data_IF_831036771273
#
_entry.id   IF_831036771273
#
_cell.length_a   1.000
_cell.length_b   1.000
_cell.length_c   1.000
_cell.angle_alpha   90.00
_cell.angle_beta   90.00
_cell.angle_gamma   90.00
#
_symmetry.space_group_name_H-M   'P 1'
#
loop_
_entity.id
_entity.type
_entity.pdbx_description
1 polymer ?
#
# COMPACT_ATOMS: atom_id res chain seq x y z
N UNK A 1 -31.64 7.89 -7.09
CA UNK A 1 -30.54 7.34 -6.18
C UNK A 1 -29.29 8.01 -7.10
N UNK A 2 -28.69 8.60 -6.27
CA UNK A 2 -27.53 8.99 -7.06
C UNK A 2 -26.49 7.99 -7.20
N UNK A 3 -25.67 7.38 -8.09
CA UNK A 3 -24.70 7.01 -7.92
C UNK A 3 -24.06 7.40 -7.15
N UNK A 4 -23.31 7.44 -5.99
CA UNK A 4 -22.20 8.39 -5.96
C UNK A 4 -20.74 7.32 -6.75
N UNK A 5 -20.05 7.96 -7.00
CA UNK A 5 -19.25 7.38 -8.36
C UNK A 5 -18.22 6.85 -7.04
N UNK A 6 -18.21 5.66 -7.40
CA UNK A 6 -17.36 4.71 -5.88
C UNK A 6 -15.19 5.04 -7.19
N UNK A 7 -14.71 5.57 -5.92
CA UNK A 7 -13.61 5.83 -6.84
C UNK A 7 -12.54 4.22 -6.14
N UNK A 8 -12.30 3.59 -7.24
CA UNK A 8 -11.21 2.23 -7.24
C UNK A 8 -9.69 2.80 -7.28
N UNK A 9 -8.74 1.82 -6.51
CA UNK A 9 -7.05 2.10 -6.64
C UNK A 9 -6.98 1.12 -6.22
N UNK A 10 -5.69 1.46 -7.61
CA UNK A 10 -4.42 0.70 -8.16
C UNK A 10 -3.17 0.69 -7.62
N UNK A 11 -2.32 0.50 -6.44
CA UNK A 11 -1.73 0.63 -5.49
C UNK A 11 -0.61 -0.07 -6.62
N UNK A 12 0.34 0.69 -6.93
CA UNK A 12 1.64 0.55 -7.93
C UNK A 12 3.05 1.09 -7.42
N UNK A 13 3.95 0.21 -7.38
CA UNK A 13 5.42 0.65 -7.30
C UNK A 13 6.04 0.71 -8.55
N UNK A 14 6.71 1.74 -9.46
CA UNK A 14 7.14 1.63 -10.79
C UNK A 14 8.67 1.26 -10.92
N UNK A 15 9.62 0.12 -9.27
CA UNK A 15 10.45 -0.55 -9.35
C UNK A 15 9.78 -1.90 -9.78
N UNK A 16 8.60 -2.54 -9.82
CA UNK A 16 8.15 -3.65 -9.63
C UNK A 16 7.88 -3.84 -11.15
N UNK A 17 7.56 -5.39 -11.33
CA UNK A 17 7.25 -5.44 -12.71
C UNK A 17 5.79 -5.76 -12.71
N UNK A 18 5.43 -4.47 -13.78
CA UNK A 18 3.88 -4.55 -13.96
C UNK A 18 3.18 -6.09 -14.25
N UNK A 19 2.41 -6.56 -12.88
CA UNK A 19 1.60 -7.23 -12.82
C UNK A 19 0.10 -6.91 -12.93
N UNK A 20 -0.53 -7.89 -12.81
CA UNK A 20 -2.16 -7.64 -12.95
C UNK A 20 -2.35 -6.75 -12.05
N UNK A 21 -2.13 -5.69 -11.38
CA UNK A 21 -2.46 -5.19 -10.10
C UNK A 21 -4.23 -5.15 -9.91
N UNK A 22 -4.90 -6.13 -8.90
CA UNK A 22 -6.47 -5.97 -8.44
C UNK A 22 -6.49 -4.79 -8.00
N UNK A 23 -7.36 -3.76 -8.64
CA UNK A 23 -7.50 -2.68 -7.69
C UNK A 23 -8.53 -3.40 -6.33
N UNK A 24 -8.43 -2.09 -5.75
CA UNK A 24 -9.03 -2.11 -4.36
C UNK A 24 -10.03 -0.74 -3.93
N UNK A 25 -11.34 -1.03 -3.45
CA UNK A 25 -11.79 0.02 -3.01
C UNK A 25 -12.05 0.19 -1.69
N UNK A 26 -12.47 1.22 -1.31
CA UNK A 26 -12.62 1.52 0.29
C UNK A 26 -13.69 1.11 1.04
N UNK A 27 -14.27 0.05 1.38
CA UNK A 27 -15.65 -0.24 1.71
C UNK A 27 -16.01 0.11 3.18
N UNK A 28 -15.22 0.45 4.00
CA UNK A 28 -15.80 0.66 5.30
C UNK A 28 -15.92 2.55 5.13
N UNK A 29 -15.17 2.64 4.49
CA UNK A 29 -14.86 4.47 4.28
C UNK A 29 -14.11 4.63 5.77
N UNK A 30 -13.34 4.15 6.52
CA UNK A 30 -12.43 4.57 7.84
C UNK A 30 -11.31 5.18 7.56
N UNK A 31 -10.56 5.25 6.49
CA UNK A 31 -9.73 6.00 5.96
C UNK A 31 -10.10 7.08 5.13
N UNK A 32 -9.22 8.26 4.57
CA UNK A 32 -10.27 8.69 3.34
C UNK A 32 -9.69 8.32 2.20
N UNK A 33 -7.96 7.70 1.94
CA UNK A 33 -7.54 7.25 0.99
C UNK A 33 -6.67 6.16 1.45
N UNK A 34 -6.21 5.34 0.41
CA UNK A 34 -5.30 4.09 0.82
C UNK A 34 -3.74 4.38 1.42
N UNK A 35 -3.91 5.76 0.41
CA UNK A 35 -2.06 6.34 0.84
C UNK A 35 -1.60 6.20 2.50
N UNK A 36 -2.62 7.03 3.04
CA UNK A 36 -2.53 6.80 4.25
C UNK A 36 -1.82 5.14 5.39
N UNK A 37 -2.98 4.68 4.98
CA UNK A 37 -2.62 2.98 5.52
C UNK A 37 -1.74 2.41 4.78
N UNK A 38 -1.55 2.49 3.38
CA UNK A 38 -0.11 1.79 2.96
C UNK A 38 0.93 2.73 3.43
N UNK A 39 1.52 3.95 3.12
CA UNK A 39 2.20 4.20 3.53
C UNK A 39 2.82 4.00 5.05
N UNK A 40 2.05 3.82 5.96
CA UNK A 40 2.06 3.44 7.44
C UNK A 40 2.52 1.91 7.65
N UNK A 41 1.59 0.88 6.54
CA UNK A 41 2.73 -0.19 6.94
C UNK A 41 3.95 -0.24 5.96
N UNK A 42 4.18 0.47 5.26
CA UNK A 42 5.46 0.77 4.83
C UNK A 42 6.51 1.12 5.49
N UNK A 43 6.07 2.26 5.91
CA UNK A 43 7.00 3.10 7.31
C UNK A 43 7.59 1.39 8.45
N UNK A 44 6.14 1.21 9.00
CA UNK A 44 6.40 -0.43 9.71
C UNK A 44 7.39 -1.71 9.29
N UNK A 45 7.06 -2.04 8.28
CA UNK A 45 7.94 -2.90 7.55
C UNK A 45 9.41 -2.51 7.11
N UNK A 46 9.54 -1.08 6.89
CA UNK A 46 11.11 -0.49 7.14
C UNK A 46 11.70 -0.67 8.54
N UNK A 47 10.91 -0.19 9.41
CA UNK A 47 11.24 0.18 10.54
C UNK A 47 11.75 -1.36 11.02
N UNK A 48 10.80 -2.24 10.98
CA UNK A 48 11.13 -3.26 11.71
C UNK A 48 11.77 -4.60 11.12
N UNK A 49 11.93 -4.70 9.87
CA UNK A 49 13.01 -5.77 9.01
C UNK A 49 13.07 -5.04 7.89
N UNK A 50 13.43 -3.51 7.61
CA UNK A 50 14.43 -3.05 6.78
C UNK A 50 14.54 -3.04 5.73
N UNK A 51 12.34 -3.66 5.35
CA UNK A 51 12.69 -3.92 3.65
C UNK A 51 11.22 -3.36 3.34
N UNK A 52 11.00 -2.98 2.40
CA UNK A 52 10.17 -2.14 1.72
C UNK A 52 8.63 -3.41 0.92
N UNK A 53 7.49 -3.51 1.28
CA UNK A 53 6.30 -4.48 0.78
C UNK A 53 6.04 -3.46 -0.34
N UNK A 54 5.56 -4.93 -1.49
CA UNK A 54 5.69 -4.67 -2.76
C UNK A 54 3.94 -4.24 -3.01
N UNK A 55 3.26 -3.44 -3.65
CA UNK A 55 2.15 -2.73 -4.07
C UNK A 55 0.93 -3.92 -3.69
N UNK A 56 0.97 -5.17 -4.62
CA UNK A 56 0.63 -6.58 -4.34
C UNK A 56 0.03 -6.67 -2.80
N UNK A 57 1.41 -6.67 -2.42
CA UNK A 57 0.81 -7.10 -0.73
C UNK A 57 0.45 -5.95 0.20
N UNK A 58 0.54 -4.63 -0.26
CA UNK A 58 0.40 -3.52 0.63
C UNK A 58 -1.23 -3.43 0.52
N UNK A 59 -1.73 -4.11 -1.22
CA UNK A 59 -3.47 -4.33 -1.36
C UNK A 59 -3.56 -4.51 -0.45
N UNK A 60 -3.31 -6.20 -0.42
CA UNK A 60 -3.88 -6.84 0.54
C UNK A 60 -3.65 -7.13 1.97
N UNK A 61 -2.95 -6.63 2.56
CA UNK A 61 -2.94 -5.45 4.16
C UNK A 61 -3.97 -4.64 4.11
N UNK A 62 -4.50 -3.85 3.23
CA UNK A 62 -5.40 -2.95 3.40
C UNK A 62 -6.72 -3.57 3.21
N UNK A 63 -6.97 -4.51 2.53
CA UNK A 63 -7.69 -5.48 2.48
C UNK A 63 -8.21 -6.47 3.82
N UNK A 64 -6.85 -6.85 4.33
CA UNK A 64 -7.39 -7.84 5.70
C UNK A 64 -7.38 -7.25 6.57
N UNK A 65 -7.05 -5.74 7.05
CA UNK A 65 -6.73 -4.45 8.36
C UNK A 65 -7.49 -3.31 8.38
N UNK A 66 -7.65 -2.66 6.95
CA UNK A 66 -7.75 -1.63 6.89
C UNK A 66 -9.36 -1.04 5.96
N UNK A 67 -10.64 -2.26 5.86
CA UNK A 67 -11.64 -2.21 5.06
C UNK A 67 -11.61 -1.94 3.86
N UNK A 68 -11.08 -2.35 3.18
CA UNK A 68 -10.69 -2.27 1.14
C UNK A 68 -10.87 -3.68 1.42
N UNK A 69 -11.65 -3.75 0.10
CA UNK A 69 -12.40 -4.73 -0.83
C UNK A 69 -11.38 -5.01 -1.95
N UNK A 70 -11.10 -5.92 -2.52
CA UNK A 70 -10.86 -6.35 -4.11
C UNK A 70 -11.91 -6.07 -4.84
N UNK A 71 -11.94 -5.48 -5.85
CA UNK A 71 -12.99 -5.29 -7.15
C UNK A 71 -12.92 -6.77 -7.45
N UNK A 72 -14.30 -7.28 -7.91
CA UNK A 72 -15.05 -8.12 -8.95
C UNK A 72 -15.97 -7.72 -9.22
N UNK A 73 -15.51 -7.92 -10.79
CA UNK A 73 -16.38 -7.42 -12.02
C UNK A 73 -15.96 -6.52 -12.57
N UNK A 74 -16.99 -5.75 -13.35
CA UNK A 74 -16.82 -4.59 -13.93
C UNK A 74 -16.24 -3.58 -12.91
N UNK A 75 -15.36 -2.85 -13.34
CA UNK A 75 -14.36 -1.59 -12.49
C UNK A 75 -15.30 -0.74 -12.52
N UNK A 76 -15.00 0.59 -11.58
CA UNK A 76 -16.08 1.14 -11.37
C UNK A 76 -15.73 2.63 -12.02
N UNK A 77 -16.75 3.39 -11.93
CA UNK A 77 -16.64 4.52 -13.27
C UNK A 77 -15.50 5.46 -13.04
N UNK A 78 -14.88 5.13 -11.73
CA UNK A 78 -13.43 6.22 -11.65
C UNK A 78 -12.58 5.17 -10.92
N UNK A 79 -10.90 4.77 -11.56
CA UNK A 79 -10.00 4.31 -11.29
C UNK A 79 -8.52 5.49 -10.99
N UNK A 80 -8.54 5.75 -9.76
CA UNK A 80 -6.84 5.90 -9.76
C UNK A 80 -5.57 5.25 -9.34
N UNK A 81 -4.38 5.95 -10.28
CA UNK A 81 -3.39 4.68 -9.83
C UNK A 81 -2.82 5.49 -8.66
N UNK A 82 -2.29 4.98 -7.51
CA UNK A 82 -1.61 5.37 -6.59
C UNK A 82 -0.10 4.85 -6.21
N UNK A 83 0.96 5.63 -6.77
CA UNK A 83 2.28 5.36 -6.84
C UNK A 83 2.68 5.49 -5.18
N UNK A 84 3.17 4.17 -4.92
CA UNK A 84 3.61 4.24 -3.51
C UNK A 84 5.08 4.80 -3.81
N UNK A 85 5.73 4.81 -4.40
CA UNK A 85 7.25 5.36 -4.18
C UNK A 85 6.74 7.15 -3.93
N UNK A 86 6.09 7.50 -4.59
CA UNK A 86 5.94 9.03 -4.83
C UNK A 86 5.26 8.92 -3.63
N UNK A 87 4.31 8.43 -3.11
CA UNK A 87 3.10 8.61 -1.75
C UNK A 87 3.97 8.72 -0.41
N UNK A 88 5.03 7.72 -0.76
CA UNK A 88 5.81 8.05 0.47
C UNK A 88 7.08 8.53 0.74
N UNK A 89 7.11 9.09 -0.47
CA UNK A 89 8.08 10.95 -0.80
C UNK A 89 7.39 11.76 -0.36
N UNK A 90 6.25 11.97 -0.90
CA UNK A 90 5.44 13.08 -0.34
C UNK A 90 4.67 13.12 1.58
N UNK A 91 4.79 11.96 1.67
CA UNK A 91 3.92 11.74 3.19
C UNK A 91 4.88 12.69 3.92
N UNK A 92 4.12 12.96 5.35
CA UNK A 92 4.56 13.33 6.69
C UNK A 92 5.05 12.14 6.93
N UNK A 93 6.09 11.25 7.28
CA UNK A 93 6.68 10.18 7.65
C UNK A 93 6.78 10.15 9.02
N UNK A 94 6.98 11.11 9.93
CA UNK A 94 7.21 11.13 11.90
C UNK A 94 5.62 10.95 11.96
N UNK A 95 4.84 11.74 11.67
CA UNK A 95 3.16 11.58 11.84
C UNK A 95 2.06 10.91 11.38
N UNK A 96 2.88 10.46 10.40
CA UNK A 96 1.83 9.22 9.74
C UNK A 96 2.87 7.82 10.94
N UNK A 97 4.45 7.14 11.07
CA UNK A 97 4.71 6.94 11.94
C UNK A 97 4.07 6.05 13.02
N UNK A 98 3.93 7.42 13.67
CA UNK A 98 3.49 7.08 14.90
C UNK A 98 1.86 7.39 15.24
N UNK A 99 0.60 7.31 14.00
CA UNK A 99 -0.52 7.09 14.46
C UNK A 99 -1.29 5.93 14.68
N UNK A 100 -1.57 6.66 15.92
CA UNK A 100 -1.81 5.00 16.34
C UNK A 100 -3.21 5.00 15.94
N UNK A 101 -4.28 5.17 15.54
CA UNK A 101 -5.27 5.05 14.54
C UNK A 101 -5.12 3.59 13.50
N UNK A 102 -4.02 3.93 12.98
CA UNK A 102 -3.57 2.81 11.98
C UNK A 102 -2.81 1.67 12.53
N UNK A 103 -2.84 1.16 13.66
CA UNK A 103 -2.29 0.15 14.14
C UNK A 103 -3.69 -0.81 14.65
N UNK A 104 -3.03 -1.57 14.01
CA UNK A 104 -4.15 -3.00 14.02
C UNK A 104 -3.12 -4.24 14.70
N UNK A 105 -3.97 -5.23 15.66
CA UNK A 105 -4.16 -6.00 15.55
C UNK A 105 -3.32 -7.28 14.49
N UNK A 106 -2.32 -8.02 14.96
CA UNK A 106 -1.85 -8.87 14.00
C UNK A 106 -0.99 -8.32 12.67
N UNK A 107 -1.35 -6.75 12.35
CA UNK A 107 -0.50 -6.63 11.20
C UNK A 107 1.36 -6.70 11.20
N UNK A 108 1.98 -6.89 12.20
CA UNK A 108 3.39 -6.83 12.30
C UNK A 108 3.25 -8.01 12.42
N UNK A 109 2.89 -9.44 12.57
CA UNK A 109 2.45 -10.74 11.97
C UNK A 109 2.70 -10.94 10.34
N UNK A 110 1.44 -10.26 9.86
CA UNK A 110 1.13 -10.43 8.47
C UNK A 110 2.19 -9.50 7.62
N UNK A 111 2.68 -8.38 8.13
CA UNK A 111 4.17 -7.97 7.62
C UNK A 111 4.90 -9.18 7.49
N UNK A 112 5.75 -9.79 8.52
CA UNK A 112 6.46 -10.86 8.62
C UNK A 112 6.33 -11.84 7.88
N UNK A 113 5.18 -12.39 7.79
CA UNK A 113 4.88 -13.54 6.58
C UNK A 113 4.83 -13.10 5.58
N UNK A 114 5.31 -12.24 5.25
CA UNK A 114 5.37 -11.58 3.33
C UNK A 114 6.71 -11.97 3.14
N UNK A 115 7.67 -11.70 4.06
CA UNK A 115 8.58 -11.63 3.35
C UNK A 115 9.21 -13.34 3.30
N UNK A 116 9.95 -13.59 2.56
CA UNK A 116 10.65 -12.87 1.36
C UNK A 116 9.83 -12.32 0.28
N UNK A 117 8.74 -13.15 0.13
CA UNK A 117 8.04 -13.36 -1.20
C UNK A 117 7.63 -11.84 -1.88
N UNK A 118 7.25 -11.02 -1.32
CA UNK A 118 6.50 -10.27 -1.32
C UNK A 118 7.18 -8.52 -1.17
N UNK A 119 8.46 -8.50 -0.73
CA UNK A 119 9.36 -7.73 -0.39
C UNK A 119 9.89 -6.98 -1.91
N UNK A 120 9.75 -5.89 -2.17
CA UNK A 120 10.72 -4.86 -2.72
C UNK A 120 12.20 -4.81 -2.21
N UNK A 121 13.13 -5.85 -2.68
CA UNK A 121 14.37 -5.74 -2.26
C UNK A 121 15.19 -3.68 -2.36
N UNK A 122 15.43 -2.94 -1.80
CA UNK A 122 16.40 -1.98 -2.25
C UNK A 122 17.66 -1.89 -2.96
N UNK A 123 17.64 -2.48 -3.79
CA UNK A 123 18.61 -2.79 -4.45
C UNK A 123 19.64 -1.22 -5.04
N UNK A 124 18.95 0.13 -4.60
CA UNK A 124 19.80 1.15 -4.81
C UNK A 124 20.60 1.76 -3.35
N UNK A 125 21.62 0.37 -3.29
CA UNK A 125 22.56 0.67 -2.55
C UNK A 125 23.43 0.31 -3.51
N UNK A 126 23.90 -0.40 -4.42
CA UNK A 126 25.03 -1.16 -4.81
C UNK A 126 24.91 -0.76 -6.27
N UNK A 127 24.70 0.55 -7.37
CA UNK A 127 24.37 0.69 -9.02
C UNK A 127 24.38 2.11 -8.84
N UNK A 128 24.37 3.06 -7.96
CA UNK A 128 24.54 4.85 -8.01
C UNK A 128 25.85 5.59 -7.42
N UNK A 129 26.99 4.76 -7.04
CA UNK A 129 27.88 5.07 -6.98
C UNK A 129 28.86 4.22 -8.23
N UNK A 130 28.57 4.06 -9.32
CA UNK A 130 29.16 3.92 -10.55
C UNK A 130 28.83 4.03 -11.65
N UNK A 131 28.26 5.68 -11.77
CA UNK A 131 28.08 6.39 -13.30
C UNK A 131 28.57 7.43 -13.19
#
# INVERSE_FOLDING_TARGET
>A
MTLSSTMAYQLHNPVEPLTAEKAVFNFTHETSHPVEPAVYVQLQAEALYGVRLGARRLSEILVQFYGYRWIKGALPVLLEKVDMRQAREDADTDDLFHNESLVRDGLIRAIRQSIPCDVVTLSERLDEEAA
#
